data_IF_813722168034
#
_entry.id   IF_813722168034
#
_cell.length_a   1.000
_cell.length_b   1.000
_cell.length_c   1.000
_cell.angle_alpha   90.00
_cell.angle_beta   90.00
_cell.angle_gamma   90.00
#
_symmetry.space_group_name_H-M   'P 1'
#
loop_
_entity.id
_entity.type
_entity.pdbx_description
1 polymer ?
#
# COMPACT_ATOMS: atom_id res chain seq x y z
N UNK A 1 -10.70 16.89 24.98
CA UNK A 1 -10.68 15.77 24.54
C UNK A 1 -9.02 15.99 23.70
N UNK A 2 -8.12 14.54 24.08
CA UNK A 2 -6.87 14.60 23.84
C UNK A 2 -6.20 13.07 22.86
N UNK A 3 -5.51 13.17 22.30
CA UNK A 3 -5.08 12.08 21.69
C UNK A 3 -4.44 10.83 22.76
N UNK A 4 -4.58 11.40 24.12
CA UNK A 4 -4.13 10.07 24.73
C UNK A 4 -5.63 9.25 25.65
N UNK A 5 -6.45 10.20 25.70
CA UNK A 5 -7.92 9.73 26.20
C UNK A 5 -8.71 9.36 25.04
N UNK A 6 -8.39 9.88 23.57
CA UNK A 6 -8.86 8.83 22.12
C UNK A 6 -8.54 7.47 22.42
N UNK A 7 -7.04 7.50 22.53
CA UNK A 7 -6.53 6.22 22.23
C UNK A 7 -6.80 5.24 23.73
N UNK A 8 -7.03 5.95 24.90
CA UNK A 8 -7.58 5.19 26.20
C UNK A 8 -8.73 4.74 25.55
N UNK A 9 -9.99 5.61 25.37
CA UNK A 9 -11.31 4.77 24.78
C UNK A 9 -11.35 3.85 23.66
N UNK A 10 -10.61 3.74 23.05
CA UNK A 10 -10.31 2.83 21.44
C UNK A 10 -9.98 1.73 22.18
N UNK A 11 -9.42 1.68 23.31
CA UNK A 11 -9.49 -0.16 24.10
C UNK A 11 -10.54 -0.86 24.19
N UNK A 12 -11.92 -0.08 23.90
CA UNK A 12 -13.05 -0.59 24.32
C UNK A 12 -13.35 -1.12 22.83
N UNK A 13 -12.86 -0.58 21.63
CA UNK A 13 -13.35 -1.25 19.96
C UNK A 13 -12.32 -2.14 19.85
N UNK A 14 -12.93 -3.38 19.78
CA UNK A 14 -12.90 -4.50 19.56
C UNK A 14 -12.54 -5.11 18.17
N UNK A 15 -13.87 -4.82 17.32
CA UNK A 15 -14.25 -5.29 15.72
C UNK A 15 -14.48 -3.77 15.38
N UNK A 16 -14.72 -3.58 14.15
CA UNK A 16 -13.32 -4.13 13.32
C UNK A 16 -11.97 -3.32 13.30
N UNK A 17 -11.28 -4.39 12.85
CA UNK A 17 -9.83 -3.47 13.08
C UNK A 17 -9.49 -2.70 11.82
N UNK A 18 -9.27 -1.61 12.32
CA UNK A 18 -9.05 -0.67 11.57
C UNK A 18 -7.95 0.50 12.04
N UNK A 19 -6.66 1.11 10.66
CA UNK A 19 -5.86 2.30 10.84
C UNK A 19 -6.53 3.74 11.39
N UNK A 20 -6.22 3.77 12.65
CA UNK A 20 -7.03 5.33 12.80
C UNK A 20 -5.72 6.53 13.53
N UNK A 21 -5.96 7.65 12.46
CA UNK A 21 -4.73 8.64 12.57
C UNK A 21 -5.77 9.48 13.64
N UNK A 22 -5.13 10.14 14.58
CA UNK A 22 -6.24 11.07 15.41
C UNK A 22 -5.50 12.31 15.81
N UNK A 23 -5.89 13.64 15.76
CA UNK A 23 -5.11 14.82 15.81
C UNK A 23 -6.45 15.29 17.24
N UNK A 24 -5.31 16.52 17.85
CA UNK A 24 -6.03 16.90 19.03
C UNK A 24 -6.10 18.59 18.41
N UNK A 25 -7.05 19.68 19.55
CA UNK A 25 -6.96 20.81 19.47
C UNK A 25 -5.21 21.06 20.10
N UNK A 26 -4.99 20.64 20.69
CA UNK A 26 -3.26 21.46 21.35
C UNK A 26 -2.05 20.87 20.32
N UNK A 27 -2.43 20.14 19.13
CA UNK A 27 -1.34 19.96 18.55
C UNK A 27 -0.84 18.61 18.31
N UNK A 28 -1.30 17.72 18.99
CA UNK A 28 -0.69 16.67 19.21
C UNK A 28 -1.83 15.51 18.03
N UNK A 29 -0.68 14.83 17.46
CA UNK A 29 -1.28 13.84 16.42
C UNK A 29 -0.63 12.39 17.04
N UNK A 30 -1.66 11.18 16.45
CA UNK A 30 -1.84 9.93 16.85
C UNK A 30 -2.05 9.10 16.19
N UNK A 31 -1.72 7.92 16.08
CA UNK A 31 -1.61 6.51 15.36
C UNK A 31 -1.97 5.44 15.91
N UNK A 32 -2.95 4.52 15.84
CA UNK A 32 -3.21 3.35 16.23
C UNK A 32 -3.63 2.17 15.47
N UNK A 33 -3.33 1.07 15.00
CA UNK A 33 -4.62 0.02 14.87
C UNK A 33 -5.00 -0.91 15.85
N UNK A 34 -6.46 -0.53 15.98
CA UNK A 34 -7.18 -0.86 16.32
C UNK A 34 -7.88 -2.01 16.24
N UNK A 35 -8.92 -2.32 17.22
CA UNK A 35 -9.25 -3.88 17.50
C UNK A 35 -8.49 -4.99 18.11
N UNK A 36 -9.08 -6.11 18.05
CA UNK A 36 -8.70 -7.25 18.52
C UNK A 36 -7.84 -7.94 17.19
N UNK A 37 -5.93 -8.09 17.88
CA UNK A 37 -4.90 -8.50 17.17
C UNK A 37 -4.92 -9.99 17.55
N UNK A 38 -4.97 -11.17 16.70
CA UNK A 38 -4.74 -12.40 17.28
C UNK A 38 -3.30 -12.71 17.28
N UNK A 39 -2.85 -13.15 18.07
CA UNK A 39 -1.65 -13.51 18.08
C UNK A 39 -1.29 -14.88 18.29
N UNK A 40 -0.35 -15.01 16.57
CA UNK A 40 -0.05 -16.11 16.01
C UNK A 40 1.09 -15.88 16.17
N UNK A 41 1.90 -17.21 16.24
CA UNK A 41 2.73 -17.49 16.11
C UNK A 41 3.45 -17.72 14.83
N UNK A 42 4.75 -17.45 14.76
CA UNK A 42 5.23 -17.31 13.29
C UNK A 42 5.25 -18.10 11.56
N UNK A 43 5.55 -19.84 13.04
CA UNK A 43 5.24 -20.76 12.11
C UNK A 43 3.96 -20.89 11.70
N UNK A 44 2.93 -20.55 12.22
CA UNK A 44 1.01 -20.99 11.87
C UNK A 44 1.00 -19.91 11.01
N UNK A 45 1.73 -18.18 11.11
CA UNK A 45 1.35 -17.50 10.45
C UNK A 45 0.83 -17.35 8.66
N UNK A 46 2.12 -18.00 8.16
CA UNK A 46 1.87 -18.36 7.08
C UNK A 46 2.31 -19.38 6.58
N UNK A 47 1.41 -20.08 7.13
CA UNK A 47 0.63 -21.58 6.88
C UNK A 47 -0.95 -21.17 6.20
N UNK A 48 -1.15 -21.32 4.92
CA UNK A 48 -2.39 -21.15 4.33
C UNK A 48 -3.29 -22.42 4.53
N UNK A 49 -4.07 -22.35 4.80
CA UNK A 49 -5.23 -23.31 5.13
C UNK A 49 -4.71 -24.43 6.59
N UNK A 50 -4.08 -24.14 7.96
CA UNK A 50 -4.07 -24.82 8.65
C UNK A 50 -3.48 -24.64 9.90
N UNK A 51 -4.56 -23.33 10.07
CA UNK A 51 -4.72 -22.72 11.62
C UNK A 51 -5.83 -23.94 12.32
N UNK A 52 -5.66 -24.55 12.97
CA UNK A 52 -6.70 -25.21 13.35
C UNK A 52 -7.29 -24.00 14.85
N UNK A 53 -8.10 -23.71 14.03
CA UNK A 53 -9.13 -22.37 14.44
C UNK A 53 -10.26 -22.94 15.66
N UNK A 54 -10.01 -23.62 16.48
CA UNK A 54 -10.72 -23.60 17.44
C UNK A 54 -10.67 -22.37 17.84
N UNK A 55 -12.13 -21.73 17.94
CA UNK A 55 -12.57 -20.67 17.88
C UNK A 55 -12.54 -19.58 19.72
N UNK A 56 -12.51 -21.27 20.64
CA UNK A 56 -12.55 -20.65 21.78
C UNK A 56 -10.77 -20.87 22.50
N UNK A 57 -10.06 -20.90 21.81
CA UNK A 57 -8.59 -21.02 22.09
C UNK A 57 -7.57 -19.85 21.37
N UNK A 58 -8.44 -18.76 20.95
CA UNK A 58 -7.68 -17.66 20.37
C UNK A 58 -7.59 -16.85 21.19
N UNK A 59 -5.80 -16.57 21.87
CA UNK A 59 -5.19 -15.27 22.25
C UNK A 59 -4.98 -14.31 21.20
N UNK A 60 -5.21 -13.31 21.71
CA UNK A 60 -5.02 -11.86 21.78
C UNK A 60 -4.01 -10.90 22.00
N UNK A 61 -3.42 -10.38 21.30
CA UNK A 61 -2.43 -9.24 21.99
C UNK A 61 -2.96 -8.32 22.91
N UNK A 62 -2.35 -7.58 23.95
CA UNK A 62 -2.72 -6.78 24.66
C UNK A 62 -3.14 -5.53 23.82
N UNK A 63 -4.18 -5.23 24.06
CA UNK A 63 -4.36 -3.60 23.18
C UNK A 63 -3.21 -2.39 23.32
N UNK A 64 -2.17 -2.54 24.35
CA UNK A 64 -1.26 -1.88 24.93
C UNK A 64 -0.05 -2.29 23.69
N UNK A 65 -0.43 -3.46 23.17
CA UNK A 65 0.93 -3.62 22.48
C UNK A 65 0.64 -3.56 20.83
N UNK A 66 -0.58 -3.28 20.37
CA UNK A 66 -1.02 -2.76 19.28
C UNK A 66 -0.20 -1.90 18.65
N UNK A 67 -0.12 -1.93 16.89
CA UNK A 67 1.19 -0.58 17.02
C UNK A 67 0.41 0.44 17.13
N UNK A 68 1.06 1.76 17.35
CA UNK A 68 1.10 3.22 17.51
C UNK A 68 1.79 3.99 17.67
N UNK A 69 1.72 5.51 17.34
CA UNK A 69 2.59 6.17 17.83
C UNK A 69 1.52 7.33 17.94
N UNK A 70 2.06 7.93 18.85
CA UNK A 70 2.32 9.45 19.26
C UNK A 70 3.13 10.63 18.65
N UNK A 71 2.91 11.50 18.41
CA UNK A 71 3.79 12.79 18.09
C UNK A 71 5.45 12.40 17.65
N UNK A 72 5.37 11.80 16.24
CA UNK A 72 6.00 10.69 15.86
C UNK A 72 7.09 12.36 15.16
N UNK A 73 9.00 12.04 15.30
CA UNK A 73 9.60 13.13 15.27
C UNK A 73 9.34 13.70 13.27
N UNK A 74 8.85 12.67 12.96
CA UNK A 74 8.62 13.29 11.26
C UNK A 74 7.36 14.20 11.46
N UNK A 75 6.59 14.95 12.40
CA UNK A 75 5.43 15.46 12.23
C UNK A 75 4.35 15.19 11.90
N UNK A 76 4.51 13.85 10.86
CA UNK A 76 3.27 13.57 10.23
C UNK A 76 2.85 11.81 10.51
N UNK A 77 2.00 11.43 9.93
CA UNK A 77 1.51 9.59 10.56
C UNK A 77 0.72 9.62 8.68
N UNK A 78 1.05 8.60 8.06
CA UNK A 78 0.69 8.33 6.62
C UNK A 78 0.53 7.20 6.86
N UNK A 79 -1.27 6.17 6.57
CA UNK A 79 -1.05 4.86 6.20
C UNK A 79 -1.88 4.89 5.10
N UNK A 80 -1.54 4.10 4.11
CA UNK A 80 -2.39 4.04 2.84
C UNK A 80 -1.93 1.79 2.83
N UNK A 81 -2.50 1.53 3.39
CA UNK A 81 -2.68 -0.47 3.79
C UNK A 81 -1.09 -0.46 3.88
N UNK A 82 -0.08 0.04 3.35
CA UNK A 82 1.14 -0.33 4.05
C UNK A 82 2.22 -0.86 4.69
N UNK A 83 3.05 -1.54 5.05
CA UNK A 83 3.47 -2.30 6.64
C UNK A 83 3.42 -1.12 6.97
N UNK A 84 3.26 -1.43 8.85
CA UNK A 84 2.82 -0.36 9.74
C UNK A 84 3.71 -0.61 11.07
N UNK A 85 4.75 -1.56 10.77
CA UNK A 85 5.18 -1.86 11.85
C UNK A 85 6.99 -2.35 10.97
N UNK A 86 7.64 -1.75 11.97
CA UNK A 86 9.33 -2.07 11.72
C UNK A 86 9.20 -3.73 12.47
N UNK A 87 10.93 -3.79 11.53
CA UNK A 87 10.95 -5.08 11.80
C UNK A 87 11.32 -5.61 13.13
N UNK A 88 11.45 -4.65 14.04
CA UNK A 88 11.93 -4.44 15.26
C UNK A 88 10.32 -4.87 16.21
N UNK A 89 9.25 -4.72 15.95
CA UNK A 89 8.14 -5.28 16.16
C UNK A 89 7.75 -6.57 16.58
N UNK A 90 7.77 -7.34 17.78
CA UNK A 90 7.96 -8.37 17.95
C UNK A 90 6.72 -9.45 17.54
N UNK A 91 5.62 -9.28 17.14
CA UNK A 91 4.79 -9.96 16.72
C UNK A 91 4.24 -9.72 15.55
N UNK A 92 3.75 -10.94 14.54
CA UNK A 92 3.67 -11.52 13.49
C UNK A 92 2.02 -10.46 13.04
N UNK A 93 2.01 -9.70 12.40
CA UNK A 93 0.26 -9.26 12.14
C UNK A 93 0.10 -9.58 10.96
N UNK A 94 0.61 -9.70 9.53
CA UNK A 94 0.33 -10.09 8.31
C UNK A 94 1.32 -10.13 7.00
N UNK A 95 1.58 -10.93 6.12
CA UNK A 95 2.37 -10.39 5.37
C UNK A 95 1.60 -10.03 3.97
N UNK A 96 0.46 -10.19 4.45
CA UNK A 96 -0.75 -9.02 2.98
C UNK A 96 -0.70 -7.79 3.31
N UNK A 97 0.57 -7.10 2.74
CA UNK A 97 0.18 -5.63 3.19
C UNK A 97 0.23 -5.06 1.32
N UNK A 98 -0.49 -3.82 1.61
CA UNK A 98 -0.45 -3.46 0.15
C UNK A 98 1.08 -3.04 -0.72
N UNK A 99 1.74 -3.03 -1.38
CA UNK A 99 2.35 -2.26 -1.85
C UNK A 99 2.79 -0.60 -1.72
N UNK A 100 3.91 -0.03 -1.12
CA UNK A 100 4.01 0.77 -0.57
C UNK A 100 3.70 2.67 -1.48
N UNK A 101 3.77 2.45 -2.84
CA UNK A 101 3.75 3.41 -3.79
C UNK A 101 2.80 4.48 -3.23
N UNK A 102 1.36 4.19 -2.50
CA UNK A 102 0.75 4.95 -1.87
C UNK A 102 1.23 6.01 -1.20
N UNK A 103 2.18 5.24 -0.04
CA UNK A 103 2.42 5.94 1.04
C UNK A 103 3.48 6.47 0.39
N UNK A 104 4.07 6.17 -0.29
CA UNK A 104 5.46 7.16 -0.52
C UNK A 104 4.98 8.45 -1.24
N UNK A 105 3.84 8.43 -2.01
CA UNK A 105 3.05 9.71 -3.13
C UNK A 105 2.56 10.33 -2.10
N UNK A 106 2.04 9.87 -1.04
CA UNK A 106 1.25 10.82 0.20
C UNK A 106 2.62 11.35 0.69
N UNK A 107 4.07 10.86 1.29
CA UNK A 107 5.11 11.45 1.36
C UNK A 107 6.11 12.12 0.57
N UNK A 108 5.91 12.09 -0.67
CA UNK A 108 6.14 12.66 -1.49
C UNK A 108 5.03 14.33 -1.60
N UNK A 109 3.73 14.29 -1.33
CA UNK A 109 2.99 15.42 -1.37
C UNK A 109 2.83 16.20 -0.21
N UNK A 110 3.27 15.27 0.96
CA UNK A 110 3.65 16.11 2.21
C UNK A 110 4.93 17.29 2.02
N UNK A 111 5.98 16.52 1.82
CA UNK A 111 7.03 16.92 1.11
C UNK A 111 7.22 18.59 0.36
N UNK A 112 6.33 18.19 -0.39
CA UNK A 112 6.12 19.67 -1.47
C UNK A 112 6.01 21.03 -0.26
N UNK A 113 5.56 20.99 0.81
CA UNK A 113 5.25 22.49 1.38
C UNK A 113 5.40 22.04 2.90
N UNK A 114 5.70 22.97 3.81
CA UNK A 114 6.19 22.75 5.75
C UNK A 114 5.26 23.05 6.41
N UNK A 115 3.86 23.31 5.65
CA UNK A 115 2.95 24.00 6.09
C UNK A 115 1.30 23.58 5.09
N UNK A 116 0.41 23.03 5.49
CA UNK A 116 -0.69 22.33 5.12
C UNK A 116 -1.95 23.02 5.43
N UNK A 117 -3.03 23.17 4.51
CA UNK A 117 -4.10 23.54 5.02
C UNK A 117 -5.48 23.25 4.55
N UNK A 118 -6.46 23.18 4.42
CA UNK A 118 -7.25 22.40 3.53
C UNK A 118 -7.50 21.92 2.26
N UNK A 119 -7.15 23.30 1.18
CA UNK A 119 -7.40 23.41 -0.06
C UNK A 119 -5.71 22.30 -0.70
N UNK A 120 -4.87 22.67 0.09
CA UNK A 120 -3.60 21.55 0.02
C UNK A 120 -3.50 20.00 0.38
N UNK A 121 -4.78 19.64 1.23
CA UNK A 121 -5.03 18.33 1.15
C UNK A 121 -6.69 17.77 0.17
N UNK A 122 -7.19 18.87 0.24
CA UNK A 122 -7.85 19.09 -1.21
C UNK A 122 -6.93 18.28 -2.31
N UNK A 123 -6.32 19.31 -2.91
CA UNK A 123 -5.24 18.99 -3.98
C UNK A 123 -4.62 17.75 -3.91
N UNK A 124 -4.33 17.50 -2.63
CA UNK A 124 -2.84 15.82 -2.49
C UNK A 124 -4.34 14.55 -2.72
N UNK A 125 -5.58 15.12 -2.14
CA UNK A 125 -7.00 13.99 -2.42
C UNK A 125 -7.02 13.98 -3.57
N UNK A 126 -6.78 14.51 -4.94
CA UNK A 126 -7.32 14.61 -6.35
C UNK A 126 -5.88 13.96 -6.82
N UNK A 127 -4.77 13.64 -6.52
CA UNK A 127 -3.84 13.53 -6.48
C UNK A 127 -4.02 12.21 -7.65
N UNK A 128 -3.92 12.07 -9.18
CA UNK A 128 -3.72 10.66 -9.65
C UNK A 128 -2.43 10.19 -10.59
N UNK A 129 -1.41 10.59 -10.05
CA UNK A 129 -0.10 10.33 -10.33
C UNK A 129 0.29 8.79 -10.19
N UNK A 130 0.46 8.07 -10.85
CA UNK A 130 1.04 6.55 -10.61
C UNK A 130 2.39 6.31 -10.63
N UNK A 131 2.67 6.24 -9.25
CA UNK A 131 4.38 5.97 -9.26
C UNK A 131 5.06 4.92 -9.78
N UNK A 132 4.16 3.99 -9.46
CA UNK A 132 4.27 2.26 -9.92
C UNK A 132 4.63 2.59 -11.67
N UNK A 133 3.85 3.37 -12.50
CA UNK A 133 4.22 3.80 -13.92
C UNK A 133 5.73 4.68 -13.78
N UNK A 134 5.54 5.46 -13.00
CA UNK A 134 6.81 6.35 -13.63
C UNK A 134 8.57 5.45 -13.19
N UNK A 135 8.10 4.42 -12.29
CA UNK A 135 9.23 3.65 -11.78
C UNK A 135 9.33 2.57 -12.82
N UNK A 136 8.50 2.26 -13.43
CA UNK A 136 8.42 0.76 -14.05
C UNK A 136 8.95 1.68 -15.71
N UNK A 137 8.34 2.23 -16.20
CA UNK A 137 8.50 3.43 -17.13
C UNK A 137 9.93 3.22 -18.09
N UNK A 138 10.84 3.31 -17.61
CA UNK A 138 12.01 3.32 -18.54
C UNK A 138 12.06 1.89 -18.82
N UNK A 139 12.46 1.03 -18.14
CA UNK A 139 12.61 -0.61 -18.43
C UNK A 139 11.53 -0.99 -19.40
N UNK A 140 9.89 -0.58 -19.56
CA UNK A 140 9.27 -1.10 -20.58
C UNK A 140 9.45 -0.41 -21.42
N UNK A 141 10.50 0.66 -22.03
CA UNK A 141 10.30 1.92 -23.18
C UNK A 141 11.58 0.90 -23.64
N UNK A 142 12.53 0.30 -23.39
CA UNK A 142 13.36 -0.25 -23.56
C UNK A 142 13.32 -1.40 -24.71
N UNK A 143 11.83 -1.76 -24.82
CA UNK A 143 11.48 -2.57 -25.80
C UNK A 143 11.20 -2.15 -26.63
N UNK A 144 11.83 -2.78 -28.27
CA UNK A 144 11.59 -2.18 -29.78
C UNK A 144 10.32 -2.78 -30.22
N UNK A 145 9.53 -2.03 -30.51
CA UNK A 145 8.44 -1.79 -31.14
C UNK A 145 8.35 -3.24 -32.31
N UNK A 146 7.72 -3.50 -32.58
CA UNK A 146 7.21 -4.95 -33.95
C UNK A 146 6.99 -4.26 -35.17
N UNK A 147 6.18 -3.40 -35.14
CA UNK A 147 5.39 -2.99 -36.17
C UNK A 147 4.80 -1.55 -35.73
N UNK A 148 4.04 -0.58 -36.69
CA UNK A 148 3.39 0.48 -36.62
C UNK A 148 2.55 0.86 -35.30
N UNK A 149 1.71 -0.39 -35.12
CA UNK A 149 0.71 0.27 -33.93
C UNK A 149 1.28 -0.23 -32.48
N UNK A 150 2.12 -1.35 -32.39
CA UNK A 150 3.25 -1.11 -31.36
C UNK A 150 3.99 0.09 -30.96
N UNK A 151 4.59 0.69 -32.16
CA UNK A 151 5.53 2.17 -32.00
C UNK A 151 4.25 3.22 -31.85
N UNK A 152 3.37 3.02 -31.71
CA UNK A 152 2.16 4.03 -31.31
C UNK A 152 1.87 3.85 -29.90
N UNK A 153 1.89 2.73 -29.26
CA UNK A 153 1.62 2.65 -28.02
C UNK A 153 2.94 3.01 -27.55
N UNK A 154 4.10 2.54 -27.75
CA UNK A 154 5.32 3.10 -27.23
C UNK A 154 5.26 4.69 -27.18
N UNK A 155 4.96 5.54 -28.50
CA UNK A 155 4.71 7.01 -28.20
C UNK A 155 3.89 7.60 -27.41
N UNK A 156 2.64 7.08 -27.00
CA UNK A 156 1.88 7.18 -26.01
C UNK A 156 1.98 7.18 -24.64
N UNK A 157 3.00 6.16 -24.63
CA UNK A 157 3.21 5.90 -23.27
C UNK A 157 4.79 6.81 -22.93
N UNK A 158 5.39 6.97 -23.94
CA UNK A 158 6.66 7.76 -23.81
C UNK A 158 6.45 9.52 -23.37
N UNK A 159 5.18 10.04 -24.30
CA UNK A 159 4.69 11.29 -23.69
C UNK A 159 3.64 11.61 -22.70
N UNK A 160 3.49 10.31 -21.60
CA UNK A 160 2.79 10.22 -20.65
C UNK A 160 3.16 10.94 -19.30
N UNK A 161 2.54 11.80 -18.68
CA UNK A 161 2.90 12.36 -17.24
C UNK A 161 2.97 11.33 -16.33
N UNK A 162 2.56 10.10 -16.36
CA UNK A 162 1.71 9.07 -15.30
C UNK A 162 0.79 9.49 -14.90
N UNK A 163 -0.23 10.40 -14.69
CA UNK A 163 -1.26 10.88 -14.36
C UNK A 163 -2.10 10.32 -14.82
N UNK A 164 -3.41 9.45 -14.05
CA UNK A 164 -4.30 8.79 -14.41
C UNK A 164 -5.50 10.16 -15.22
N UNK A 165 -5.63 10.48 -16.12
CA UNK A 165 -6.63 11.29 -16.48
C UNK A 165 -8.13 10.36 -17.39
N UNK A 166 -9.24 10.64 -17.59
CA UNK A 166 -10.40 10.17 -18.18
C UNK A 166 -9.84 10.70 -19.63
N UNK A 167 -9.39 11.87 -20.09
CA UNK A 167 -9.32 12.52 -21.23
C UNK A 167 -8.05 11.85 -21.86
N UNK A 168 -6.90 11.01 -21.01
CA UNK A 168 -5.80 10.41 -21.84
C UNK A 168 -6.12 8.82 -22.28
N UNK A 169 -5.36 8.44 -23.37
CA UNK A 169 -5.48 7.34 -23.72
C UNK A 169 -3.90 6.24 -23.19
N UNK A 170 -3.23 6.79 -22.69
CA UNK A 170 -1.91 6.54 -22.27
C UNK A 170 -2.40 5.53 -20.73
N UNK A 171 -2.84 5.63 -19.68
CA UNK A 171 -3.20 4.82 -19.06
C UNK A 171 -4.11 3.65 -19.22
N UNK A 172 -5.03 3.71 -19.83
CA UNK A 172 -5.54 2.58 -20.75
C UNK A 172 -4.53 1.72 -21.40
N UNK A 173 -3.64 2.48 -22.28
CA UNK A 173 -2.62 1.25 -22.92
C UNK A 173 -1.40 0.94 -22.13
N UNK A 174 -1.41 1.69 -20.69
CA UNK A 174 -0.22 1.10 -19.44
C UNK A 174 -1.10 0.13 -18.28
N UNK A 175 -2.38 -0.18 -18.73
CA UNK A 175 -2.93 -1.29 -17.70
C UNK A 175 -3.05 -2.22 -18.41
N UNK A 176 -3.05 -2.09 -19.99
CA UNK A 176 -3.30 -3.23 -20.55
C UNK A 176 -2.43 -4.07 -20.97
N UNK A 177 -0.72 -3.37 -20.78
CA UNK A 177 0.44 -3.99 -21.04
C UNK A 177 0.82 -4.30 -19.44
N UNK A 178 0.95 -3.92 -18.55
CA UNK A 178 0.82 -4.72 -16.94
C UNK A 178 -0.28 -5.43 -17.16
N UNK A 179 -1.15 -5.91 -17.25
CA UNK A 179 -2.10 -6.93 -16.94
C UNK A 179 -1.19 -8.00 -18.33
N UNK A 180 -0.63 -7.54 -19.41
CA UNK A 180 -0.50 -8.93 -19.93
C UNK A 180 0.94 -9.04 -19.58
N UNK A 181 1.76 -8.18 -18.99
CA UNK A 181 3.44 -8.71 -18.45
C UNK A 181 2.97 -9.66 -17.62
N UNK A 182 1.79 -9.11 -16.48
CA UNK A 182 1.39 -10.05 -15.14
C UNK A 182 1.50 -11.68 -15.57
N UNK A 183 0.59 -11.83 -16.27
CA UNK A 183 0.44 -12.87 -17.37
C UNK A 183 1.55 -12.98 -17.70
N UNK A 184 2.32 -13.17 -18.13
CA UNK A 184 3.37 -13.48 -18.91
C UNK A 184 4.35 -14.23 -18.09
N UNK A 185 4.32 -13.17 -16.88
CA UNK A 185 5.74 -13.57 -15.75
C UNK A 185 5.03 -14.76 -14.60
N UNK A 186 3.87 -14.88 -15.09
CA UNK A 186 3.18 -16.02 -14.18
C UNK A 186 2.97 -17.09 -14.35
N UNK A 187 2.72 -17.47 -15.86
CA UNK A 187 2.11 -18.56 -16.72
C UNK A 187 2.89 -19.61 -16.53
N UNK A 188 3.89 -19.42 -16.43
CA UNK A 188 5.14 -20.48 -16.29
C UNK A 188 5.40 -21.55 -15.13
N UNK A 189 4.47 -20.54 -13.89
CA UNK A 189 4.66 -21.03 -12.67
C UNK A 189 2.94 -21.99 -12.26
N UNK A 190 1.93 -20.92 -12.69
CA UNK A 190 0.93 -21.30 -11.98
C UNK A 190 -0.32 -21.92 -13.23
N UNK A 191 0.05 -21.84 -13.92
CA UNK A 191 -1.06 -21.82 -15.44
C UNK A 191 -1.75 -21.18 -15.63
N UNK A 192 -3.52 -21.50 -15.61
CA UNK A 192 -3.97 -20.14 -15.84
C UNK A 192 -4.43 -19.66 -14.46
N UNK A 193 -4.38 -18.51 -14.46
CA UNK A 193 -4.53 -17.55 -13.47
C UNK A 193 -5.95 -17.11 -13.04
N UNK A 194 -6.67 -16.85 -11.84
CA UNK A 194 -7.78 -16.12 -12.10
C UNK A 194 -7.59 -14.99 -11.91
N UNK A 195 -8.66 -13.86 -12.30
CA UNK A 195 -8.97 -12.92 -12.53
C UNK A 195 -8.29 -11.99 -11.19
N UNK A 196 -8.90 -12.52 -10.31
CA UNK A 196 -8.72 -12.57 -8.83
C UNK A 196 -7.48 -11.54 -8.45
N UNK A 197 -6.34 -12.71 -9.12
CA UNK A 197 -5.16 -12.49 -8.49
C UNK A 197 -4.32 -11.07 -8.75
N UNK A 198 -5.06 -10.54 -9.84
CA UNK A 198 -4.43 -9.34 -10.32
C UNK A 198 -3.94 -8.24 -9.44
N UNK A 199 -4.49 -8.25 -8.41
CA UNK A 199 -3.81 -6.78 -7.09
C UNK A 199 -2.41 -7.49 -6.23
N UNK A 200 -2.40 -8.98 -6.65
CA UNK A 200 -1.71 -9.15 -5.79
C UNK A 200 0.24 -9.32 -6.29
N UNK A 201 0.48 -9.17 -7.54
CA UNK A 201 1.38 -9.24 -8.79
C UNK A 201 2.03 -8.06 -9.17
N UNK A 202 1.78 -6.81 -8.43
CA UNK A 202 2.33 -5.62 -9.03
C UNK A 202 3.95 -5.47 -7.97
N UNK A 203 3.84 -6.14 -6.44
CA UNK A 203 4.52 -6.13 -5.31
C UNK A 203 5.76 -6.90 -6.33
N UNK A 204 5.59 -8.08 -6.25
CA UNK A 204 6.77 -9.35 -7.06
C UNK A 204 7.21 -8.98 -8.37
N UNK A 205 6.39 -8.42 -9.24
CA UNK A 205 6.87 -7.86 -10.93
C UNK A 205 7.64 -6.52 -10.77
N UNK A 206 7.51 -5.73 -9.84
CA UNK A 206 8.44 -4.41 -9.95
C UNK A 206 10.08 -4.83 -9.54
N UNK A 207 9.80 -6.16 -8.13
CA UNK A 207 11.41 -6.52 -7.39
C UNK A 207 11.53 -7.47 -8.54
N UNK A 208 11.12 -8.34 -9.62
CA UNK A 208 12.12 -8.73 -10.70
C UNK A 208 12.01 -8.10 -11.23
N UNK A 209 11.75 -6.89 -11.58
CA UNK A 209 12.13 -5.48 -12.83
C UNK A 209 13.60 -5.22 -12.36
N UNK A 210 13.13 -4.28 -10.93
CA UNK A 210 14.79 -4.01 -10.72
C UNK A 210 15.19 -4.70 -10.34
N UNK A 211 15.45 -5.89 -10.22
CA UNK A 211 16.37 -6.60 -10.06
C UNK A 211 16.64 -6.94 -7.71
N UNK A 212 15.48 -6.19 -7.27
CA UNK A 212 15.67 -6.31 -5.98
C UNK A 212 15.20 -8.23 -5.95
N UNK A 213 15.89 -9.06 -5.23
CA UNK A 213 15.44 -10.30 -4.42
C UNK A 213 15.69 -10.55 -3.34
#
# INVERSE_FOLDING_TARGET
RTVDEALHALEALTSPPMNLSLADVNGAIGYVATGRIPLRPEAHARAIGRAPMDSNERTYLPYSENPRVVNPSSGRIVTANQRIVGEEYPHYLTDNWAAPYRAWRIHELLDQQKIHDVDSFHTMQMDSLSPVARELMPYLLEVQPTDEEDARLVDILRAWDFRFSLDASAPVAWLTWVEFLNRRVIADDMGTIPTSFRAILHSPLVRALVGEH
#
